data_IF_562906956152
#
_entry.id   IF_562906956152
#
_cell.length_a   1.000
_cell.length_b   1.000
_cell.length_c   1.000
_cell.angle_alpha   90.00
_cell.angle_beta   90.00
_cell.angle_gamma   90.00
#
_symmetry.space_group_name_H-M   'P 1'
#
loop_
_entity.id
_entity.type
_entity.pdbx_description
1 polymer ?
#
# COMPACT_ATOMS: atom_id res chain seq x y z
N UNK A 1 9.10 -20.92 39.94
CA UNK A 1 8.79 -19.43 39.48
C UNK A 1 9.46 -19.36 38.93
N UNK A 2 9.50 -17.77 37.88
CA UNK A 2 10.18 -17.52 36.99
C UNK A 2 11.24 -16.41 38.35
N UNK A 3 12.88 -16.67 38.06
CA UNK A 3 13.74 -15.97 38.28
C UNK A 3 13.82 -14.43 38.41
N UNK A 4 13.89 -13.64 39.29
CA UNK A 4 14.01 -12.06 39.19
C UNK A 4 14.62 -11.43 38.00
N UNK A 5 15.85 -12.22 38.11
CA UNK A 5 16.72 -12.35 36.95
C UNK A 5 16.21 -12.22 35.75
N UNK A 6 15.56 -13.38 35.53
CA UNK A 6 15.11 -13.79 33.95
C UNK A 6 13.83 -12.95 33.71
N UNK A 7 13.03 -12.19 34.98
CA UNK A 7 11.90 -11.26 34.15
C UNK A 7 12.41 -9.92 34.36
N UNK A 8 13.86 -9.86 35.09
CA UNK A 8 14.73 -8.15 34.51
C UNK A 8 15.04 -8.47 32.87
N UNK A 9 15.69 -9.70 32.70
CA UNK A 9 16.17 -9.51 31.00
C UNK A 9 14.81 -9.59 30.24
N UNK A 10 14.09 -9.99 30.77
CA UNK A 10 12.45 -9.99 29.94
C UNK A 10 12.36 -8.80 29.51
N UNK A 11 12.11 -7.85 30.88
CA UNK A 11 11.82 -6.67 30.80
C UNK A 11 12.75 -5.68 30.06
N UNK A 12 14.10 -6.00 30.02
CA UNK A 12 14.98 -4.75 29.50
C UNK A 12 14.82 -5.72 27.57
N UNK A 13 14.71 -6.43 27.15
CA UNK A 13 14.19 -6.97 25.89
C UNK A 13 13.09 -6.04 25.19
N UNK A 14 11.63 -6.67 26.03
CA UNK A 14 10.71 -5.52 25.96
C UNK A 14 10.89 -3.89 25.52
N UNK A 15 11.84 -3.46 26.62
CA UNK A 15 11.98 -1.86 26.40
C UNK A 15 12.88 -1.68 25.37
N UNK A 16 13.93 -2.40 24.68
CA UNK A 16 14.59 -2.28 23.49
C UNK A 16 13.90 -2.63 22.49
N UNK A 17 12.80 -3.37 22.20
CA UNK A 17 11.66 -3.49 21.06
C UNK A 17 11.43 -2.26 21.34
N UNK A 18 10.06 -1.88 22.13
CA UNK A 18 9.46 -0.49 22.45
C UNK A 18 10.59 0.89 21.48
N UNK A 19 11.71 0.99 22.38
CA UNK A 19 12.90 2.06 21.26
C UNK A 19 13.05 1.80 19.93
N UNK A 20 12.58 0.51 19.29
CA UNK A 20 12.92 0.46 17.43
C UNK A 20 11.55 0.48 17.48
N UNK A 21 10.44 0.29 17.93
CA UNK A 21 8.68 0.50 17.73
C UNK A 21 8.91 2.14 17.44
N UNK A 22 9.23 2.77 18.70
CA UNK A 22 9.01 4.21 18.72
C UNK A 22 9.48 4.65 17.35
N UNK A 23 10.99 4.64 17.13
CA UNK A 23 11.84 5.17 16.28
C UNK A 23 11.34 5.06 14.84
N UNK A 24 10.28 3.75 14.52
CA UNK A 24 9.77 3.18 12.89
C UNK A 24 8.80 3.89 13.21
N UNK A 25 7.75 4.43 14.64
CA UNK A 25 6.58 5.09 14.51
C UNK A 25 7.05 6.53 13.93
N UNK A 26 8.22 7.49 14.12
CA UNK A 26 8.54 8.24 14.05
C UNK A 26 8.87 8.79 12.46
N UNK A 27 9.84 7.40 11.76
CA UNK A 27 10.29 7.40 10.65
C UNK A 27 8.98 7.53 9.69
N UNK A 28 8.16 6.92 10.50
CA UNK A 28 6.43 6.35 9.72
C UNK A 28 5.63 7.67 8.70
N UNK A 29 5.77 8.32 10.36
CA UNK A 29 5.30 9.26 10.66
C UNK A 29 5.55 11.09 9.51
N UNK A 30 6.85 10.86 9.36
CA UNK A 30 7.66 11.76 8.42
C UNK A 30 7.60 11.45 6.96
N UNK A 31 7.63 10.20 6.43
CA UNK A 31 7.38 9.36 5.43
C UNK A 31 5.90 9.35 5.10
N UNK A 32 4.95 9.35 5.67
CA UNK A 32 3.75 9.92 5.59
C UNK A 32 3.25 11.12 4.55
N UNK A 33 4.06 12.14 6.00
CA UNK A 33 3.70 13.92 5.54
C UNK A 33 4.40 13.93 4.22
N UNK A 34 5.63 13.13 3.60
CA UNK A 34 6.70 13.89 1.82
C UNK A 34 5.44 13.36 1.10
N UNK A 35 5.06 12.02 1.48
CA UNK A 35 3.93 11.27 0.12
C UNK A 35 2.54 11.98 0.27
N UNK A 36 1.86 12.77 1.64
CA UNK A 36 1.03 13.40 0.98
C UNK A 36 1.00 14.69 0.70
N UNK A 37 2.15 15.31 0.76
CA UNK A 37 2.83 16.33 -0.31
C UNK A 37 3.21 16.02 -1.41
N UNK A 38 3.71 15.41 -1.61
CA UNK A 38 3.98 15.00 -2.91
C UNK A 38 2.85 14.45 -3.55
N UNK A 39 1.74 14.13 -3.34
CA UNK A 39 0.11 13.99 -3.83
C UNK A 39 -0.23 15.14 -4.20
N UNK A 40 -0.13 16.26 -3.10
CA UNK A 40 -1.11 17.59 -3.08
C UNK A 40 -0.46 18.58 -4.45
N UNK A 41 0.80 18.25 -4.39
CA UNK A 41 1.51 18.76 -5.44
C UNK A 41 1.57 18.79 -7.27
N UNK A 42 1.19 17.63 -7.01
CA UNK A 42 1.05 17.17 -8.86
C UNK A 42 -0.52 16.25 -8.69
N UNK A 43 -1.53 16.71 -8.03
CA UNK A 43 -2.76 15.80 -7.86
C UNK A 43 -3.68 17.52 -9.00
N UNK A 44 -3.29 18.57 -9.43
CA UNK A 44 -3.59 19.86 -10.31
C UNK A 44 -3.80 19.81 -11.28
N UNK A 45 -2.23 19.09 -11.56
CA UNK A 45 -1.67 18.69 -13.12
C UNK A 45 -2.49 17.36 -13.47
N UNK A 46 -3.02 16.56 -12.61
CA UNK A 46 -3.54 15.56 -13.09
C UNK A 46 -5.24 15.55 -13.45
N UNK A 47 -5.70 16.92 -12.68
CA UNK A 47 -6.99 17.19 -12.72
C UNK A 47 -7.08 18.09 -14.02
N UNK A 48 -5.80 18.56 -14.44
CA UNK A 48 -6.03 19.71 -16.02
C UNK A 48 -6.25 18.90 -16.91
N UNK A 49 -5.30 17.62 -16.92
CA UNK A 49 -5.50 16.61 -17.95
C UNK A 49 -6.59 16.15 -17.97
N UNK A 50 -7.55 15.30 -16.84
CA UNK A 50 -8.87 14.49 -16.98
C UNK A 50 -10.12 16.02 -17.57
N UNK A 51 -9.68 17.05 -16.80
CA UNK A 51 -10.56 17.98 -17.43
C UNK A 51 -10.50 18.37 -18.63
N UNK A 52 -9.10 18.24 -19.11
CA UNK A 52 -9.35 18.76 -21.04
C UNK A 52 -9.73 17.33 -21.63
N UNK A 53 -9.51 16.36 -21.18
CA UNK A 53 -9.58 14.71 -22.18
C UNK A 53 -11.98 14.98 -22.11
N UNK A 54 -12.31 15.45 -20.93
CA UNK A 54 -13.74 15.78 -20.51
C UNK A 54 -13.66 16.87 -21.31
N UNK A 55 -13.08 17.51 -21.86
CA UNK A 55 -13.92 19.03 -22.43
C UNK A 55 -13.71 18.17 -24.23
N UNK A 56 -12.66 17.44 -24.80
CA UNK A 56 -12.54 17.05 -25.90
C UNK A 56 -13.61 15.81 -26.08
N UNK A 57 -14.06 15.07 -25.48
CA UNK A 57 -15.29 14.45 -25.45
C UNK A 57 -16.44 14.35 -25.07
N UNK A 58 -16.64 15.94 -24.70
CA UNK A 58 -18.02 15.98 -24.68
C UNK A 58 -17.92 17.11 -25.89
N UNK A 59 -17.44 17.29 -26.70
CA UNK A 59 -17.49 18.37 -27.94
C UNK A 59 -17.68 17.32 -29.18
N UNK A 60 -16.54 15.94 -29.04
CA UNK A 60 -16.65 15.10 -30.32
C UNK A 60 -17.32 13.65 -29.55
N UNK A 61 -17.86 13.39 -29.34
CA UNK A 61 -18.61 12.62 -28.90
C UNK A 61 -18.44 11.30 -29.90
N UNK A 62 -18.16 11.25 -30.84
CA UNK A 62 -17.88 10.40 -32.08
C UNK A 62 -16.13 9.93 -32.10
N UNK A 63 -15.33 10.51 -31.79
CA UNK A 63 -14.07 10.53 -31.84
C UNK A 63 -13.75 9.21 -31.34
N UNK A 64 -12.74 8.63 -32.50
CA UNK A 64 -12.55 6.86 -31.79
C UNK A 64 -11.22 7.44 -31.50
N UNK A 65 -10.83 6.65 -30.55
CA UNK A 65 -9.23 6.27 -29.39
C UNK A 65 -9.21 5.36 -29.28
N UNK A 66 -8.03 4.67 -29.54
CA UNK A 66 -7.35 2.92 -29.00
C UNK A 66 -7.81 2.79 -27.51
N UNK A 67 -7.34 4.06 -26.62
CA UNK A 67 -7.82 4.16 -25.50
C UNK A 67 -8.68 3.81 -25.09
N UNK A 68 -10.19 4.20 -25.71
CA UNK A 68 -11.44 4.22 -25.18
C UNK A 68 -11.94 2.84 -25.73
N UNK A 69 -12.72 2.18 -24.49
CA UNK A 69 -13.90 0.94 -24.94
C UNK A 69 -14.70 1.24 -26.43
N UNK A 70 -14.36 0.72 -27.55
CA UNK A 70 -15.38 1.14 -28.30
C UNK A 70 -17.25 0.44 -27.71
N UNK A 71 -18.19 0.77 -27.49
CA UNK A 71 -19.53 0.36 -27.20
C UNK A 71 -19.74 -0.45 -28.41
N UNK A 72 -19.94 -0.68 -29.26
CA UNK A 72 -20.31 -1.96 -30.12
C UNK A 72 -19.39 -2.90 -30.39
N UNK A 73 -18.17 -3.09 -29.48
CA UNK A 73 -17.68 -3.98 -29.41
C UNK A 73 -17.87 -5.33 -29.02
N UNK A 74 -17.77 -6.33 -29.47
CA UNK A 74 -18.61 -7.74 -29.02
C UNK A 74 -17.97 -8.23 -28.03
N UNK A 75 -17.65 -8.34 -26.96
CA UNK A 75 -16.63 -8.76 -26.24
C UNK A 75 -16.99 -10.36 -25.66
N UNK A 76 -15.81 -11.13 -25.84
CA UNK A 76 -16.30 -11.97 -25.01
C UNK A 76 -15.14 -12.62 -24.41
N UNK A 77 -15.70 -12.49 -22.63
CA UNK A 77 -15.13 -12.75 -21.79
C UNK A 77 -14.24 -13.89 -21.36
N UNK A 78 -14.39 -15.08 -22.03
CA UNK A 78 -13.50 -16.06 -22.27
C UNK A 78 -11.98 -16.01 -23.03
N UNK A 79 -12.22 -15.18 -24.09
CA UNK A 79 -10.86 -14.58 -24.56
C UNK A 79 -10.14 -13.41 -24.47
N UNK A 80 -10.49 -12.65 -23.28
CA UNK A 80 -10.14 -10.98 -22.82
C UNK A 80 -9.21 -11.78 -21.94
N UNK A 81 -7.51 -10.99 -22.35
CA UNK A 81 -6.42 -11.13 -21.60
C UNK A 81 -6.53 -10.19 -20.88
N UNK A 82 -6.55 -9.90 -19.74
CA UNK A 82 -6.16 -9.41 -18.06
C UNK A 82 -4.86 -9.38 -17.71
N UNK A 83 -4.22 -7.83 -17.89
CA UNK A 83 -3.05 -7.83 -16.97
C UNK A 83 -3.93 -6.88 -15.85
N UNK A 84 -3.43 -7.81 -14.47
CA UNK A 84 -3.87 -7.17 -13.32
C UNK A 84 -2.50 -6.57 -12.53
N UNK A 85 -2.29 -5.40 -12.18
CA UNK A 85 -1.01 -4.51 -12.10
C UNK A 85 -1.37 -4.48 -10.57
N UNK A 86 -0.46 -5.38 -9.63
CA UNK A 86 -0.96 -5.45 -7.99
C UNK A 86 0.63 -4.58 -7.36
N UNK A 87 0.06 -3.84 -6.62
CA UNK A 87 1.27 -2.73 -6.18
C UNK A 87 1.29 -3.08 -4.37
N UNK A 88 2.12 -3.79 -3.82
CA UNK A 88 2.38 -4.08 -2.61
C UNK A 88 3.82 -3.32 -2.03
N UNK A 89 3.89 -3.39 -1.04
CA UNK A 89 4.96 -3.21 -0.05
C UNK A 89 6.25 -3.53 -0.32
N UNK A 90 7.23 -3.13 -0.04
CA UNK A 90 8.77 -3.44 -0.11
C UNK A 90 8.97 -4.72 1.08
N UNK A 91 8.32 -3.74 2.18
CA UNK A 91 9.08 -4.78 3.93
C UNK A 91 7.68 -4.84 4.36
N UNK A 92 7.89 -5.53 5.71
CA UNK A 92 6.98 -5.85 6.20
C UNK A 92 6.03 -5.35 7.52
N UNK A 93 5.81 -5.56 8.57
CA UNK A 93 5.35 -4.55 9.68
C UNK A 93 4.34 -3.78 9.75
N UNK A 94 3.24 -3.75 8.41
CA UNK A 94 2.67 -2.56 8.22
C UNK A 94 0.87 -2.99 8.54
N UNK A 95 0.96 -4.11 9.42
CA UNK A 95 -0.51 -4.12 9.50
C UNK A 95 -0.80 -5.59 8.88
N UNK A 96 -2.15 -5.22 8.55
CA UNK A 96 -2.92 -6.17 7.21
C UNK A 96 -2.95 -5.64 6.19
N UNK A 97 -2.18 -4.40 5.68
CA UNK A 97 -1.43 -3.85 4.70
C UNK A 97 -1.77 -4.68 3.54
N UNK A 98 -0.39 -5.20 3.65
CA UNK A 98 -0.13 -6.59 2.08
C UNK A 98 -0.88 -7.61 2.16
N UNK A 99 -1.46 -7.97 3.01
CA UNK A 99 -2.13 -9.13 3.56
C UNK A 99 -3.77 -9.10 2.70
N UNK A 100 -4.23 -8.48 2.74
CA UNK A 100 -5.45 -7.38 2.29
C UNK A 100 -5.42 -7.11 0.81
N UNK A 101 -4.24 -6.87 0.40
CA UNK A 101 -4.20 -6.33 -1.21
C UNK A 101 -4.12 -7.62 -1.99
N UNK A 102 -3.30 -8.65 -1.30
CA UNK A 102 -2.65 -9.96 -2.03
C UNK A 102 -3.78 -10.81 -1.96
N UNK A 103 -4.57 -10.80 -1.12
CA UNK A 103 -5.93 -11.45 -1.10
C UNK A 103 -7.14 -11.31 -2.34
N UNK A 104 -7.12 -9.92 -2.30
CA UNK A 104 -7.99 -9.05 -3.67
C UNK A 104 -7.52 -9.56 -4.62
N UNK A 105 -5.97 -9.64 -4.75
CA UNK A 105 -5.71 -9.82 -6.28
C UNK A 105 -5.62 -11.11 -6.54
N UNK A 106 -5.63 -12.26 -5.13
CA UNK A 106 -6.16 -13.46 -5.50
C UNK A 106 -7.55 -13.73 -6.07
N UNK A 107 -8.01 -13.41 -5.57
CA UNK A 107 -9.62 -13.35 -5.95
C UNK A 107 -9.72 -13.24 -7.50
N UNK A 108 -9.49 -11.98 -8.17
CA UNK A 108 -9.14 -12.00 -9.51
C UNK A 108 -8.26 -13.13 -10.08
N UNK A 109 -7.50 -13.26 -9.83
CA UNK A 109 -6.38 -14.18 -10.46
C UNK A 109 -6.90 -15.13 -10.78
N UNK A 110 -7.39 -16.22 -9.86
CA UNK A 110 -7.63 -17.27 -9.61
C UNK A 110 -9.13 -17.62 -10.70
N UNK A 111 -10.06 -16.33 -10.58
CA UNK A 111 -11.61 -16.56 -11.09
C UNK A 111 -10.90 -16.47 -12.92
N UNK A 112 -9.73 -15.47 -13.46
CA UNK A 112 -9.33 -15.76 -14.55
C UNK A 112 -8.34 -16.33 -15.27
N UNK A 113 -8.61 -17.27 -16.11
CA UNK A 113 -7.85 -17.90 -16.93
C UNK A 113 -6.88 -17.31 -17.63
N UNK A 114 -6.84 -16.41 -18.28
CA UNK A 114 -6.20 -15.73 -19.32
C UNK A 114 -5.47 -14.36 -18.21
N UNK A 115 -5.33 -14.56 -17.25
CA UNK A 115 -4.62 -13.39 -16.25
C UNK A 115 -3.35 -13.52 -16.52
N UNK A 116 -2.53 -12.46 -16.83
CA UNK A 116 -1.24 -11.67 -16.51
C UNK A 116 -0.87 -11.19 -15.25
N UNK A 117 -0.02 -11.65 -14.68
CA UNK A 117 0.01 -10.55 -13.32
C UNK A 117 1.93 -9.98 -14.01
N UNK A 118 1.40 -8.64 -12.85
CA UNK A 118 2.49 -7.57 -13.06
C UNK A 118 2.32 -7.28 -11.42
N UNK A 119 3.43 -7.25 -10.99
CA UNK A 119 3.65 -7.00 -9.44
C UNK A 119 4.65 -5.79 -9.06
N UNK A 120 4.15 -5.15 -8.76
CA UNK A 120 5.32 -3.80 -7.88
C UNK A 120 5.37 -4.20 -6.31
N UNK A 121 6.70 -4.27 -5.92
CA UNK A 121 6.69 -4.57 -4.68
C UNK A 121 7.33 -5.71 -3.88
N UNK A 122 8.22 -6.04 -3.41
CA UNK A 122 8.97 -7.40 -2.98
C UNK A 122 8.09 -7.84 -2.46
N UNK A 123 7.14 -8.01 -1.29
CA UNK A 123 6.13 -8.85 -0.89
C UNK A 123 5.57 -9.40 -1.45
N UNK A 124 4.60 -8.42 -2.49
CA UNK A 124 4.08 -9.61 -3.71
C UNK A 124 4.71 -10.50 -4.96
N UNK A 125 5.69 -9.90 -4.65
CA UNK A 125 7.10 -10.86 -6.03
C UNK A 125 7.04 -12.35 -4.76
N UNK A 126 7.59 -12.11 -3.50
CA UNK A 126 7.61 -13.52 -2.72
C UNK A 126 6.39 -14.22 -2.59
N UNK A 127 5.44 -13.80 -2.47
CA UNK A 127 3.93 -14.06 -1.98
C UNK A 127 3.47 -15.15 -3.56
N UNK A 128 3.74 -14.44 -4.81
CA UNK A 128 2.97 -15.23 -5.96
C UNK A 128 3.75 -16.09 -6.64
N UNK A 129 5.32 -16.05 -6.16
CA UNK A 129 6.55 -16.94 -6.53
C UNK A 129 6.06 -18.12 -5.21
N UNK A 130 5.87 -17.92 -3.95
CA UNK A 130 5.52 -19.20 -3.39
C UNK A 130 4.10 -20.10 -3.32
N UNK A 131 3.16 -19.29 -4.37
CA UNK A 131 1.91 -19.45 -4.89
C UNK A 131 2.32 -20.46 -5.97
N UNK A 132 3.13 -20.42 -6.75
CA UNK A 132 3.81 -20.58 -8.13
C UNK A 132 2.51 -20.08 -9.18
N UNK A 133 2.01 -18.72 -8.33
CA UNK A 133 1.09 -18.35 -9.64
C UNK A 133 2.23 -17.41 -10.42
N UNK A 134 2.18 -17.66 -12.16
CA UNK A 134 3.06 -16.65 -12.77
C UNK A 134 3.38 -15.37 -13.08
N UNK A 135 4.23 -14.94 -12.66
CA UNK A 135 4.24 -13.67 -13.22
C UNK A 135 5.13 -13.10 -14.33
N UNK A 136 4.31 -12.25 -14.95
CA UNK A 136 3.92 -11.43 -16.51
C UNK A 136 5.77 -11.28 -16.29
N UNK A 137 5.21 -10.09 -15.61
CA UNK A 137 6.25 -8.64 -15.43
C UNK A 137 6.68 -8.13 -13.97
N UNK A 138 7.92 -8.12 -13.50
CA UNK A 138 8.56 -7.56 -12.46
C UNK A 138 8.93 -6.42 -12.60
N UNK A 139 8.40 -5.13 -11.72
CA UNK A 139 8.72 -4.38 -11.67
C UNK A 139 9.94 -4.02 -10.66
N UNK A 140 11.25 -3.74 -10.89
CA UNK A 140 12.80 -3.88 -10.03
C UNK A 140 12.54 -2.50 -9.06
N UNK A 141 11.79 -1.77 -8.60
CA UNK A 141 11.41 -0.56 -8.99
C UNK A 141 11.02 -0.35 -7.31
N UNK A 142 11.71 -0.23 -6.39
CA UNK A 142 11.41 -0.14 -4.94
C UNK A 142 10.23 1.34 -4.98
N UNK A 143 8.73 0.65 -3.93
CA UNK A 143 7.69 1.43 -4.26
C UNK A 143 8.42 2.45 -2.75
N UNK A 144 9.60 2.28 -2.04
CA UNK A 144 9.41 3.46 -1.10
C UNK A 144 9.70 5.11 -1.41
N UNK A 145 9.84 5.25 -2.52
CA UNK A 145 10.40 6.70 -2.66
C UNK A 145 9.44 6.18 -4.40
N UNK A 146 8.27 6.66 -4.68
CA UNK A 146 7.63 6.83 -5.86
C UNK A 146 8.04 8.49 -6.70
N UNK A 147 8.41 8.01 -7.71
CA UNK A 147 8.22 9.27 -8.45
C UNK A 147 8.39 8.94 -9.73
N UNK A 148 7.51 10.44 -10.52
CA UNK A 148 7.11 10.27 -12.08
C UNK A 148 7.71 9.33 -12.77
N UNK A 149 9.28 9.38 -12.91
CA UNK A 149 9.96 8.37 -13.89
C UNK A 149 9.79 7.25 -13.68
N UNK A 150 9.59 6.69 -12.48
CA UNK A 150 8.59 5.52 -12.56
C UNK A 150 7.85 4.95 -12.67
N UNK A 151 6.65 5.75 -12.42
CA UNK A 151 5.35 5.91 -12.92
C UNK A 151 5.45 5.65 -14.09
N UNK A 152 5.79 6.75 -15.09
CA UNK A 152 6.40 6.72 -16.84
C UNK A 152 7.04 4.99 -17.43
N UNK A 153 7.92 4.91 -16.76
CA UNK A 153 8.48 3.35 -16.81
C UNK A 153 7.30 2.38 -16.64
N UNK A 154 6.83 2.85 -15.74
CA UNK A 154 5.69 0.99 -15.60
C UNK A 154 4.45 1.27 -16.59
N UNK A 155 3.88 2.85 -17.15
CA UNK A 155 3.10 3.31 -17.68
C UNK A 155 3.47 3.04 -19.17
N UNK A 156 5.05 3.31 -19.82
CA UNK A 156 5.14 2.49 -21.05
C UNK A 156 4.70 0.75 -21.22
N UNK A 157 5.54 0.41 -20.44
CA UNK A 157 5.45 -1.03 -20.67
C UNK A 157 3.72 -1.89 -20.24
N UNK A 158 3.18 -1.42 -19.91
CA UNK A 158 1.48 -1.21 -19.81
C UNK A 158 1.02 -1.08 -20.95
N UNK A 159 1.52 0.33 -21.23
CA UNK A 159 0.74 0.78 -22.75
C UNK A 159 1.10 -0.10 -23.89
N UNK A 160 2.50 -0.46 -23.83
CA UNK A 160 2.48 -1.03 -25.14
C UNK A 160 2.44 -2.46 -25.30
N UNK A 161 2.03 -3.34 -23.56
CA UNK A 161 1.57 -4.25 -23.60
C UNK A 161 -0.48 -4.28 -24.25
N UNK A 162 -0.67 -3.48 -23.91
CA UNK A 162 -2.11 -3.24 -24.49
C UNK A 162 -2.08 -2.69 -26.24
N UNK A 163 -1.37 -1.91 -26.81
CA UNK A 163 -1.24 -1.16 -28.19
C UNK A 163 -0.47 -2.87 -29.25
N UNK A 164 0.35 -3.58 -28.33
CA UNK A 164 0.73 -4.38 -29.15
C UNK A 164 -0.37 -5.81 -29.24
N UNK A 165 -1.55 -5.45 -28.20
CA UNK A 165 -2.29 -6.63 -27.77
C UNK A 165 -1.88 -7.90 -26.97
N UNK A 166 -1.17 -7.60 -26.62
CA UNK A 166 -0.69 -9.15 -25.16
C UNK A 166 -1.97 -9.04 -24.44
N UNK A 167 -2.54 -7.20 -24.38
CA UNK A 167 -3.40 -7.55 -22.96
C UNK A 167 -4.61 -6.71 -23.65
N UNK A 168 -5.65 -7.02 -23.33
CA UNK A 168 -6.60 -6.41 -24.09
C UNK A 168 -7.48 -5.52 -22.55
N UNK A 169 -7.25 -6.12 -21.64
CA UNK A 169 -7.58 -4.93 -20.02
C UNK A 169 -6.40 -5.04 -19.17
N UNK A 170 -6.24 -3.92 -18.68
CA UNK A 170 -5.71 -3.48 -17.79
C UNK A 170 -6.21 -2.96 -16.24
N UNK A 171 -5.65 -3.73 -14.98
CA UNK A 171 -6.71 -3.39 -14.15
C UNK A 171 -5.59 -2.92 -13.37
N UNK A 172 -5.52 -2.00 -12.28
CA UNK A 172 -4.49 -1.83 -11.17
C UNK A 172 -5.44 -2.35 -9.39
N UNK A 173 -4.54 -2.74 -8.66
CA UNK A 173 -4.79 -2.95 -7.61
C UNK A 173 -3.50 -2.86 -6.56
N UNK A 174 -4.11 -1.78 -6.02
CA UNK A 174 -3.44 -1.03 -5.16
C UNK A 174 -4.24 -0.39 -3.76
N UNK A 175 -3.35 -0.45 -2.62
CA UNK A 175 -4.39 0.38 -1.36
C UNK A 175 -4.55 2.07 -1.15
N UNK A 176 -5.78 2.30 -1.16
CA UNK A 176 -5.94 3.87 -1.20
C UNK A 176 -6.62 4.24 0.48
N UNK A 177 -5.86 5.06 1.11
CA UNK A 177 -6.60 5.31 1.81
C UNK A 177 -7.97 6.60 2.26
N UNK A 178 -8.89 5.91 3.12
CA UNK A 178 -10.19 6.32 2.91
C UNK A 178 -10.45 7.25 4.31
N UNK A 179 -9.54 7.34 5.02
CA UNK A 179 -9.85 7.94 5.85
C UNK A 179 -8.30 8.28 6.95
N UNK A 180 -8.34 9.09 7.81
CA UNK A 180 -6.90 8.77 8.69
C UNK A 180 -6.40 7.52 9.63
N UNK A 181 -7.68 6.77 9.53
CA UNK A 181 -7.37 5.19 10.17
C UNK A 181 -7.66 4.44 9.29
N UNK A 182 -8.65 3.94 8.37
CA UNK A 182 -8.68 3.12 7.28
C UNK A 182 -8.24 2.91 6.02
N UNK A 183 -8.17 1.81 5.24
CA UNK A 183 -7.33 1.98 4.32
C UNK A 183 -8.25 0.52 3.21
N UNK A 184 -8.37 0.83 2.14
CA UNK A 184 -9.01 0.10 1.24
C UNK A 184 -8.09 -0.26 0.38
N UNK A 185 -8.09 -1.45 -0.26
CA UNK A 185 -7.40 -2.05 -1.46
C UNK A 185 -8.48 -1.81 -2.14
N UNK A 186 -8.05 -1.33 -3.50
CA UNK A 186 -9.10 -0.73 -4.40
C UNK A 186 -8.86 -1.87 -6.13
N UNK A 187 -9.44 -2.05 -6.10
CA UNK A 187 -9.49 -2.53 -7.84
C UNK A 187 -9.88 -2.04 -8.77
N UNK A 188 -9.37 -1.41 -9.87
CA UNK A 188 -9.49 -0.31 -10.56
C UNK A 188 -9.10 -0.56 -11.87
N UNK A 189 -10.34 -0.36 -13.47
CA UNK A 189 -9.74 -0.41 -14.75
C UNK A 189 -8.84 0.56 -14.83
N UNK A 190 -7.60 0.58 -15.27
CA UNK A 190 -6.90 1.63 -15.92
C UNK A 190 -6.83 1.68 -17.08
N UNK A 191 -7.16 0.32 -18.35
CA UNK A 191 -7.47 0.15 -19.80
C UNK A 191 -8.03 -0.36 -20.47
N UNK A 192 -8.61 -0.36 -20.95
CA UNK A 192 -9.91 0.78 -22.04
C UNK A 192 -10.39 1.51 -21.15
N UNK A 193 -10.38 3.24 -21.40
CA UNK A 193 -10.56 4.04 -20.34
C UNK A 193 -12.41 4.22 -21.08
N UNK A 194 -13.24 4.57 -20.05
CA UNK A 194 -14.65 4.40 -20.59
C UNK A 194 -14.88 5.77 -20.49
N UNK A 195 -15.87 6.47 -21.25
CA UNK A 195 -16.15 7.96 -21.90
C UNK A 195 -17.02 8.09 -20.48
N UNK A 196 -17.90 7.39 -19.56
CA UNK A 196 -19.13 7.81 -18.91
C UNK A 196 -17.93 8.16 -17.67
N UNK A 197 -16.65 7.79 -17.30
CA UNK A 197 -15.66 8.18 -16.13
C UNK A 197 -14.88 9.89 -16.48
N UNK A 198 -15.44 10.39 -17.50
CA UNK A 198 -15.15 11.44 -18.30
C UNK A 198 -15.82 12.39 -18.23
N UNK A 199 -17.55 12.15 -17.79
CA UNK A 199 -18.34 13.24 -18.34
C UNK A 199 -18.73 13.51 -16.79
N UNK A 200 -18.81 14.86 -16.77
CA UNK A 200 -19.35 15.75 -15.27
C UNK A 200 -20.75 15.63 -15.60
N UNK A 201 -20.86 15.28 -14.47
CA UNK A 201 -22.60 14.99 -14.05
C UNK A 201 -23.71 16.00 -14.64
N UNK A 202 -23.06 16.96 -13.75
CA UNK A 202 -23.46 18.61 -13.38
C UNK A 202 -23.06 19.83 -13.86
N UNK A 203 -22.73 19.33 -15.23
CA UNK A 203 -22.73 20.93 -16.50
C UNK A 203 -24.26 21.40 -16.28
N UNK A 204 -24.36 22.99 -16.22
CA UNK A 204 -25.08 23.32 -16.65
C UNK A 204 -25.25 23.06 -18.30
N UNK A 205 -26.58 22.89 -18.66
CA UNK A 205 -27.09 22.81 -19.58
C UNK A 205 -26.43 24.02 -20.67
N UNK A 206 -26.63 25.46 -20.17
CA UNK A 206 -26.65 26.13 -21.14
C UNK A 206 -25.00 26.68 -21.38
N UNK A 207 -24.16 26.15 -20.66
CA UNK A 207 -22.83 26.32 -21.50
C UNK A 207 -22.24 26.54 -22.46
N UNK A 208 -22.03 27.33 -23.32
CA UNK A 208 -21.78 27.16 -25.08
C UNK A 208 -20.66 26.43 -25.37
N UNK A 209 -20.89 26.30 -26.53
CA UNK A 209 -20.29 24.57 -27.46
C UNK A 209 -19.29 25.92 -27.50
N UNK A 210 -17.89 25.82 -27.12
CA UNK A 210 -16.61 26.85 -27.44
C UNK A 210 -15.96 25.71 -28.59
N UNK A 211 -15.57 26.46 -30.08
CA UNK A 211 -15.21 26.00 -30.99
C UNK A 211 -13.57 25.69 -30.60
N UNK A 212 -13.13 24.43 -30.15
CA UNK A 212 -12.32 23.68 -29.57
C UNK A 212 -11.06 23.55 -31.16
N UNK A 213 -10.17 23.96 -31.78
CA UNK A 213 -9.34 24.16 -32.90
C UNK A 213 -8.34 22.94 -32.23
N UNK A 214 -8.10 22.01 -32.67
CA UNK A 214 -7.15 21.26 -31.93
C UNK A 214 -5.99 20.58 -33.40
N UNK A 215 -4.66 21.04 -33.10
CA UNK A 215 -4.32 20.06 -34.25
C UNK A 215 -3.49 19.42 -33.96
N UNK A 216 -2.85 18.65 -34.72
CA UNK A 216 -3.25 18.55 -36.13
C UNK A 216 -4.84 17.99 -36.05
N UNK A 217 -5.04 16.85 -35.11
CA UNK A 217 -6.08 16.42 -34.96
C UNK A 217 -6.69 16.03 -33.67
N UNK A 218 -7.98 16.01 -33.52
CA UNK A 218 -8.52 15.53 -32.16
C UNK A 218 -7.75 14.26 -31.50
N UNK A 219 -7.73 13.16 -32.64
CA UNK A 219 -7.34 11.78 -31.82
C UNK A 219 -5.86 11.81 -32.08
N UNK A 220 -4.67 12.68 -33.11
CA UNK A 220 -3.45 13.19 -32.76
C UNK A 220 -3.42 13.60 -31.39
N UNK A 221 -4.28 14.80 -30.34
CA UNK A 221 -4.02 15.03 -29.64
C UNK A 221 -4.36 14.23 -28.21
N UNK A 222 -5.65 13.39 -28.16
CA UNK A 222 -5.69 12.28 -27.49
C UNK A 222 -4.51 11.30 -27.17
N UNK A 223 -3.82 10.83 -28.40
CA UNK A 223 -2.87 10.13 -28.32
C UNK A 223 -1.61 10.64 -27.51
N UNK A 224 -1.62 11.32 -27.46
CA UNK A 224 -0.69 12.24 -26.66
C UNK A 224 -1.21 12.61 -25.01
N UNK A 225 -2.56 12.81 -24.84
CA UNK A 225 -2.91 13.19 -23.37
C UNK A 225 -2.79 11.63 -22.81
N UNK A 226 -3.66 10.75 -23.54
CA UNK A 226 -3.92 10.06 -22.65
C UNK A 226 -2.64 8.68 -21.73
N UNK A 227 -1.54 8.80 -22.82
CA UNK A 227 -0.28 8.70 -21.68
C UNK A 227 -0.08 9.11 -20.60
N UNK A 228 -0.10 10.42 -21.00
CA UNK A 228 0.15 11.42 -19.46
C UNK A 228 -0.67 11.26 -18.30
N UNK A 229 -2.05 11.59 -18.73
CA UNK A 229 -2.92 10.61 -18.14
C UNK A 229 -2.89 9.66 -16.76
N UNK A 230 -2.28 8.51 -17.59
CA UNK A 230 -2.21 6.75 -17.45
C UNK A 230 -0.62 7.11 -16.75
N UNK A 231 0.26 7.70 -17.19
CA UNK A 231 1.18 8.20 -16.11
C UNK A 231 1.37 9.09 -14.35
N UNK A 232 0.20 9.68 -15.01
CA UNK A 232 -0.30 10.37 -13.46
C UNK A 232 -1.09 9.43 -13.02
N UNK A 233 -1.96 8.80 -13.03
CA UNK A 233 -2.83 8.05 -12.80
C UNK A 233 -2.16 7.05 -11.80
N UNK A 234 -1.50 6.22 -12.59
CA UNK A 234 -0.37 5.24 -11.63
C UNK A 234 0.56 5.88 -10.87
N UNK A 235 1.21 6.96 -10.67
CA UNK A 235 2.06 7.75 -9.97
C UNK A 235 1.10 8.43 -8.86
N UNK A 236 -0.05 8.66 -8.53
CA UNK A 236 -0.77 8.74 -8.05
C UNK A 236 -0.84 7.52 -7.20
N UNK A 237 -1.61 6.35 -7.50
CA UNK A 237 -1.77 5.72 -7.07
C UNK A 237 -0.60 4.67 -6.52
N UNK A 238 0.97 4.67 -6.97
CA UNK A 238 1.72 4.32 -6.33
C UNK A 238 1.96 5.14 -5.21
N UNK A 239 2.08 6.74 -5.06
CA UNK A 239 2.42 7.43 -3.97
C UNK A 239 0.78 7.51 -2.95
N UNK A 240 -0.36 7.00 -3.23
CA UNK A 240 -1.25 6.67 -2.24
C UNK A 240 -0.76 5.27 -1.58
N UNK A 241 -0.83 4.22 -2.93
CA UNK A 241 -0.28 3.20 -2.02
C UNK A 241 0.82 2.92 -0.61
N UNK A 242 2.00 3.78 -1.31
CA UNK A 242 2.65 4.35 0.02
C UNK A 242 2.68 4.95 0.98
N UNK A 243 1.85 5.89 0.72
CA UNK A 243 0.67 6.44 2.07
C UNK A 243 0.25 5.79 2.69
N UNK A 244 -0.30 5.13 2.28
CA UNK A 244 -1.34 4.16 2.89
C UNK A 244 -0.49 3.13 3.70
N UNK A 245 0.75 2.14 3.20
CA UNK A 245 1.69 1.78 3.47
C UNK A 245 2.23 2.36 5.05
N UNK A 246 2.99 3.70 4.52
CA UNK A 246 3.26 4.19 6.01
C UNK A 246 2.41 4.32 7.53
N UNK A 247 1.10 4.79 6.92
CA UNK A 247 0.00 4.83 7.74
C UNK A 247 -0.28 3.91 8.70
N UNK A 248 -0.11 2.52 7.68
CA UNK A 248 -1.04 1.20 8.32
C UNK A 248 0.41 0.63 8.98
N UNK A 249 1.65 0.80 9.04
CA UNK A 249 2.73 0.81 9.57
C UNK A 249 2.93 1.62 10.78
N UNK A 250 2.36 3.04 10.98
CA UNK A 250 2.60 3.99 11.78
C UNK A 250 1.13 3.26 12.99
N UNK A 251 0.06 3.37 12.52
CA UNK A 251 -0.64 2.36 13.52
C UNK A 251 -0.29 1.07 14.11
N UNK A 252 0.14 -0.26 13.05
CA UNK A 252 0.84 -0.57 13.67
C UNK A 252 2.29 -0.76 15.21
N UNK A 253 2.79 0.05 14.40
CA UNK A 253 3.93 0.41 15.68
C UNK A 253 3.11 1.55 16.61
N UNK A 254 2.40 2.47 16.61
CA UNK A 254 1.87 2.55 18.03
C UNK A 254 1.37 1.51 18.70
N UNK A 255 0.14 0.58 18.34
CA UNK A 255 -0.50 -0.70 18.97
C UNK A 255 0.63 -1.57 19.79
N UNK A 256 1.83 -1.37 19.15
CA UNK A 256 2.87 -2.13 19.15
C UNK A 256 3.81 -1.79 20.48
N UNK A 257 4.01 -0.71 20.40
CA UNK A 257 4.59 -0.04 21.57
C UNK A 257 3.72 0.60 22.82
N UNK A 258 2.00 0.61 22.79
CA UNK A 258 0.88 0.53 23.82
C UNK A 258 0.78 -0.62 24.50
N UNK A 259 1.14 -1.83 23.86
CA UNK A 259 1.23 -3.60 24.29
C UNK A 259 2.59 -3.48 24.91
N UNK A 260 3.48 -3.00 24.86
CA UNK A 260 4.98 -3.19 25.31
C UNK A 260 4.82 -2.69 26.66
N UNK A 261 4.55 -1.21 26.48
CA UNK A 261 4.23 -0.64 27.77
C UNK A 261 3.03 -1.22 28.54
N UNK A 262 2.33 -2.05 28.61
CA UNK A 262 1.08 -2.69 29.08
C UNK A 262 1.93 -4.18 29.96
N UNK A 263 2.64 -4.59 29.11
CA UNK A 263 3.74 -6.05 29.23
C UNK A 263 4.65 -5.14 30.22
N UNK A 264 5.23 -4.41 30.33
CA UNK A 264 6.12 -3.76 30.92
C UNK A 264 5.68 -3.73 32.62
N UNK A 265 4.41 -2.80 32.56
CA UNK A 265 4.42 -2.77 33.93
C UNK A 265 3.48 -4.22 34.54
N UNK A 266 3.34 -4.82 34.02
CA UNK A 266 2.55 -5.92 34.18
C UNK A 266 3.84 -6.75 35.03
N UNK A 267 5.05 -7.13 34.11
CA UNK A 267 6.33 -7.36 34.99
C UNK A 267 7.43 -6.83 35.60
N UNK A 268 7.08 -5.41 35.74
CA UNK A 268 7.36 -4.72 36.78
C UNK A 268 7.04 -5.28 38.30
N UNK A 269 5.55 -5.89 38.38
CA UNK A 269 4.76 -5.92 39.07
C UNK A 269 5.67 -7.31 39.81
N UNK A 270 5.67 -8.01 38.47
CA UNK A 270 5.94 -9.52 39.13
C UNK A 270 7.56 -9.37 39.43
N UNK A 271 8.30 -8.64 38.99
CA UNK A 271 9.60 -8.67 39.43
C UNK A 271 9.69 -7.87 40.75
N UNK A 272 8.69 -7.14 41.53
CA UNK A 272 9.23 -6.43 42.81
C UNK A 272 8.46 -7.73 43.81
N UNK A 273 7.37 -8.64 43.25
CA UNK A 273 7.25 -9.67 44.03
C UNK A 273 8.27 -10.93 44.14
N UNK A 274 8.77 -10.81 43.17
CA UNK A 274 9.79 -12.61 42.89
C UNK A 274 11.03 -11.67 43.77
N UNK A 275 11.56 -10.44 43.44
CA UNK A 275 12.84 -9.71 43.97
C UNK A 275 12.22 -9.91 46.03
N UNK A 276 11.26 -9.52 46.09
CA UNK A 276 10.84 -9.51 47.56
C UNK A 276 10.70 -10.59 48.38
N UNK A 277 10.32 -11.63 47.32
CA UNK A 277 10.13 -13.07 47.85
C UNK A 277 11.61 -13.60 47.77
N UNK A 278 12.76 -13.40 47.08
CA UNK A 278 13.89 -13.67 47.25
C UNK A 278 14.76 -13.12 48.69
N UNK A 279 14.70 -11.64 48.97
CA UNK A 279 14.89 -10.90 49.72
C UNK A 279 14.83 -12.01 51.32
N UNK A 280 13.52 -12.33 51.33
CA UNK A 280 12.91 -12.43 52.29
C UNK A 280 13.33 -14.49 52.67
N UNK A 281 13.59 -14.60 51.47
CA UNK A 281 14.55 -15.89 51.81
C UNK A 281 15.71 -15.97 52.42
N UNK A 282 16.59 -15.05 51.37
CA UNK A 282 17.95 -14.88 52.20
C UNK A 282 18.03 -14.29 53.22
N UNK A 283 17.08 -13.58 54.10
CA UNK A 283 16.80 -13.11 55.29
C UNK A 283 16.72 -14.47 56.48
N UNK A 284 15.53 -15.08 55.86
CA UNK A 284 15.71 -16.32 56.65
C UNK A 284 16.70 -17.24 56.54
N UNK A 285 17.24 -17.55 55.62
CA UNK A 285 18.44 -18.53 55.47
C UNK A 285 19.70 -18.27 56.64
N UNK A 286 20.16 -16.48 56.55
CA UNK A 286 20.90 -16.09 57.58
C UNK A 286 20.30 -16.26 58.82
N UNK A 287 18.82 -16.14 59.27
CA UNK A 287 18.30 -16.16 60.38
C UNK A 287 18.42 -17.48 60.98
N UNK A 288 18.23 -18.70 60.26
CA UNK A 288 18.32 -19.95 60.38
C UNK A 288 19.76 -20.39 60.74
N UNK A 289 20.60 -20.01 59.71
CA UNK A 289 22.11 -20.27 60.36
C UNK A 289 22.65 -19.79 61.06
N UNK A 290 22.27 -18.69 61.60
CA UNK A 290 22.65 -17.92 62.91
C UNK A 290 22.13 -18.54 64.29
N UNK A 291 20.80 -19.23 64.04
CA UNK A 291 20.18 -20.43 65.00
C UNK A 291 20.94 -21.41 65.00
N UNK A 292 21.65 -21.81 64.16
CA UNK A 292 22.24 -23.27 64.36
C UNK A 292 23.44 -22.90 64.58
N UNK A 293 24.14 -22.58 64.34
CA UNK A 293 25.64 -22.32 65.02
C UNK A 293 25.67 -21.57 66.42
N UNK A 294 24.09 -21.58 67.27
CA UNK A 294 24.38 -20.98 68.18
C UNK A 294 23.88 -22.38 69.10
N UNK A 295 23.16 -22.80 68.57
CA UNK A 295 23.15 -24.70 69.24
C UNK A 295 24.37 -25.76 69.09
N UNK A 296 24.88 -25.43 68.46
CA UNK A 296 26.51 -26.15 68.16
C UNK A 296 27.04 -25.52 69.11
N UNK A 297 27.35 -24.35 69.55
CA UNK A 297 28.52 -23.65 70.63
C UNK A 297 28.02 -23.77 72.20
N UNK A 298 26.26 -24.43 72.53
CA UNK A 298 26.12 -25.18 73.98
C UNK A 298 25.87 -26.66 73.99
#
# INVERSE_FOLDING_TARGET
>A
MANAREIRDRMRSIQDTMKITNAMYMISSSKLRRAKKALANTEPYFYTLQSTMSRILRHLPEMHSEYFRDPNAVIDEHTIRRAYVVVTADKGMAGAYNHNILKLAEEHIQNDKNAKLYVIGEIGRHYFQQKKIPIAHQFHYTIQNPTLSRARNISETLIDAYRTKKVDEIYLIYTSMKNAMTEEAQFMRLLPLERPDFMIKDIPVDLPMEHIAMKPSPEAVMGQIVPDYIVGYIYSALVEAYASEQNARLMAMQAAADNASAILQELGTLYNRARQAAITQEITEVIAGAKAQKKVKN
#
